data_IF_377290822830
#
_entry.id   IF_377290822830
#
_cell.length_a   1.000
_cell.length_b   1.000
_cell.length_c   1.000
_cell.angle_alpha   90.00
_cell.angle_beta   90.00
_cell.angle_gamma   90.00
#
_symmetry.space_group_name_H-M   'P 1'
#
loop_
_entity.id
_entity.type
_entity.pdbx_description
1 polymer ?
#
# COMPACT_ATOMS: atom_id res chain seq x y z
N UNK A 1 -23.75 -41.66 -25.75
CA UNK A 1 -22.41 -40.44 -25.75
C UNK A 1 -22.39 -40.14 -24.69
N UNK A 2 -21.25 -40.86 -23.91
CA UNK A 2 -21.09 -40.38 -22.39
C UNK A 2 -19.82 -39.39 -22.90
N UNK A 3 -20.38 -37.99 -22.54
CA UNK A 3 -19.36 -36.78 -23.01
C UNK A 3 -18.30 -37.22 -22.06
N UNK A 4 -16.75 -37.12 -22.38
CA UNK A 4 -15.45 -37.27 -21.42
C UNK A 4 -15.31 -36.32 -20.15
N UNK A 5 -15.85 -36.99 -19.21
CA UNK A 5 -15.47 -35.75 -17.58
C UNK A 5 -14.21 -35.53 -17.45
N UNK A 6 -13.15 -36.13 -17.99
CA UNK A 6 -11.85 -36.03 -17.88
C UNK A 6 -11.18 -34.60 -18.69
N UNK A 7 -11.84 -34.17 -19.98
CA UNK A 7 -11.51 -33.13 -20.73
C UNK A 7 -12.39 -31.84 -19.53
N UNK A 8 -13.46 -31.80 -19.08
CA UNK A 8 -14.25 -30.82 -18.09
C UNK A 8 -13.18 -30.66 -17.33
N UNK A 9 -12.92 -31.45 -16.77
CA UNK A 9 -11.89 -31.18 -15.25
C UNK A 9 -10.34 -30.87 -15.76
N UNK A 10 -9.87 -31.21 -16.86
CA UNK A 10 -8.82 -30.60 -17.67
C UNK A 10 -9.16 -28.53 -17.79
N UNK A 11 -9.92 -28.56 -18.35
CA UNK A 11 -10.47 -27.06 -18.71
C UNK A 11 -11.03 -26.38 -17.47
N UNK A 12 -11.73 -26.75 -16.43
CA UNK A 12 -11.91 -25.85 -15.24
C UNK A 12 -10.61 -26.45 -14.69
N UNK A 13 -9.58 -27.13 -14.68
CA UNK A 13 -8.05 -27.11 -13.57
C UNK A 13 -7.32 -25.47 -14.20
N UNK A 14 -7.62 -25.74 -15.74
CA UNK A 14 -6.68 -24.80 -16.19
C UNK A 14 -7.13 -23.24 -16.18
N UNK A 15 -8.58 -23.12 -16.47
CA UNK A 15 -9.12 -21.80 -16.23
C UNK A 15 -9.30 -21.21 -14.80
N UNK A 16 -9.11 -21.93 -13.56
CA UNK A 16 -8.85 -21.48 -12.24
C UNK A 16 -7.31 -21.30 -12.39
N UNK A 17 -6.44 -21.77 -12.64
CA UNK A 17 -5.17 -21.67 -13.09
C UNK A 17 -4.72 -19.71 -13.61
N UNK A 18 -5.82 -19.97 -14.77
CA UNK A 18 -5.61 -18.19 -15.28
C UNK A 18 -6.56 -17.75 -14.16
N UNK A 19 -7.08 -17.82 -14.09
CA UNK A 19 -8.26 -17.05 -12.90
C UNK A 19 -7.37 -16.65 -11.57
N UNK A 20 -6.04 -17.48 -11.25
CA UNK A 20 -5.71 -17.46 -9.61
C UNK A 20 -4.39 -16.42 -10.34
N UNK A 21 -3.60 -16.40 -11.33
CA UNK A 21 -2.78 -15.66 -11.63
C UNK A 21 -3.18 -14.66 -12.10
N UNK A 22 -4.16 -14.40 -12.59
CA UNK A 22 -4.80 -12.82 -13.19
C UNK A 22 -4.95 -12.14 -11.49
N UNK A 23 -5.63 -12.80 -10.63
CA UNK A 23 -5.87 -12.45 -9.60
C UNK A 23 -4.20 -11.86 -8.64
N UNK A 24 -3.62 -12.47 -8.93
CA UNK A 24 -2.25 -12.04 -8.34
C UNK A 24 -1.56 -10.98 -9.53
N UNK A 25 -1.44 -10.88 -10.14
CA UNK A 25 -1.27 -10.31 -11.01
C UNK A 25 -1.61 -8.32 -10.52
N UNK A 26 -2.99 -8.20 -9.89
CA UNK A 26 -4.37 -7.17 -9.51
C UNK A 26 -3.55 -7.37 -8.05
N UNK A 27 -3.71 -8.15 -7.58
CA UNK A 27 -2.73 -7.77 -6.42
C UNK A 27 -1.72 -7.13 -6.31
N UNK A 28 -0.49 -7.19 -7.38
CA UNK A 28 0.58 -6.73 -7.19
C UNK A 28 0.81 -5.80 -8.55
N UNK A 29 0.07 -5.10 -8.94
CA UNK A 29 -0.12 -3.97 -10.45
C UNK A 29 1.65 -3.70 -10.39
N UNK A 30 2.31 -3.49 -9.49
CA UNK A 30 3.41 -3.16 -10.40
C UNK A 30 4.57 -3.72 -9.22
N UNK A 31 4.03 -5.02 -9.40
CA UNK A 31 5.10 -6.13 -8.73
C UNK A 31 5.38 -5.67 -7.47
N UNK A 32 5.90 -6.57 -6.74
CA UNK A 32 6.20 -7.03 -5.02
C UNK A 32 7.57 -5.94 -5.05
N UNK A 33 7.57 -5.20 -3.90
CA UNK A 33 8.65 -4.23 -3.28
C UNK A 33 10.25 -5.68 -3.05
N UNK A 34 11.00 -4.98 -3.39
CA UNK A 34 12.27 -5.20 -3.50
C UNK A 34 13.32 -4.36 -2.87
N UNK A 35 13.74 -4.46 -1.57
CA UNK A 35 15.02 -3.74 -1.08
C UNK A 35 16.29 -3.46 -2.08
N UNK A 36 16.68 -2.31 -2.03
CA UNK A 36 17.69 -1.73 -2.58
C UNK A 36 18.39 -1.65 -1.52
N UNK A 37 19.82 -1.32 -1.77
CA UNK A 37 20.93 -0.38 -1.12
C UNK A 37 21.02 0.79 -1.65
N UNK A 38 21.56 1.73 -0.36
CA UNK A 38 21.57 3.05 -0.06
C UNK A 38 22.12 3.79 -1.27
N UNK A 39 21.30 5.10 -1.96
CA UNK A 39 21.44 5.66 -3.08
C UNK A 39 21.26 7.34 -3.08
N UNK A 40 22.02 8.03 -2.97
CA UNK A 40 21.08 9.46 -3.00
C UNK A 40 20.50 9.58 -3.93
N UNK A 41 19.98 8.95 -5.34
CA UNK A 41 19.49 9.11 -6.37
C UNK A 41 18.00 8.57 -5.72
N UNK A 42 17.88 7.18 -5.34
CA UNK A 42 16.63 6.72 -4.63
C UNK A 42 16.16 7.54 -3.65
N UNK A 43 16.94 7.87 -2.85
CA UNK A 43 16.25 8.82 -1.91
C UNK A 43 15.84 9.81 -1.98
N UNK A 44 15.80 10.75 -3.29
CA UNK A 44 15.18 11.82 -3.81
C UNK A 44 14.16 11.36 -4.88
N UNK A 45 14.20 10.12 -5.23
CA UNK A 45 13.09 9.49 -5.78
C UNK A 45 12.07 9.05 -4.97
N UNK A 46 12.30 8.09 -3.78
CA UNK A 46 11.66 8.26 -2.70
C UNK A 46 11.07 8.99 -1.80
N UNK A 47 11.75 9.99 -1.37
CA UNK A 47 11.09 11.15 -0.87
C UNK A 47 9.87 12.01 -1.73
N UNK A 48 9.97 11.99 -3.00
CA UNK A 48 9.15 12.54 -3.97
C UNK A 48 8.19 11.49 -4.16
N UNK A 49 7.76 10.35 -3.61
CA UNK A 49 6.91 9.62 -3.84
C UNK A 49 6.01 9.44 -2.41
N UNK A 50 6.91 9.86 -1.81
CA UNK A 50 6.23 10.11 0.24
C UNK A 50 5.39 11.56 0.05
N UNK A 51 6.32 12.22 -0.58
CA UNK A 51 5.80 13.94 -0.77
C UNK A 51 4.28 13.98 -1.25
N UNK A 52 4.53 13.41 -2.38
CA UNK A 52 3.20 13.70 -3.43
C UNK A 52 1.90 12.86 -3.56
N UNK A 53 2.56 11.57 -2.99
CA UNK A 53 1.48 10.01 -2.79
C UNK A 53 -0.48 11.05 -2.34
N UNK A 54 -0.63 11.72 -1.00
CA UNK A 54 -1.75 12.39 -0.71
C UNK A 54 -2.21 12.61 -2.23
N UNK A 55 -1.52 13.61 -3.37
CA UNK A 55 -1.88 13.96 -4.71
C UNK A 55 -2.38 13.19 -5.46
N UNK A 56 -1.23 12.50 -5.58
CA UNK A 56 -1.49 11.22 -6.64
C UNK A 56 -2.81 10.07 -6.03
N UNK A 57 -2.88 10.39 -5.22
CA UNK A 57 -4.27 9.01 -4.71
C UNK A 57 -5.43 10.24 -5.02
N UNK A 58 -5.16 11.15 -4.71
CA UNK A 58 -6.40 12.25 -4.91
C UNK A 58 -7.00 12.27 -6.46
N UNK A 59 -6.20 12.33 -7.08
CA UNK A 59 -6.37 12.26 -8.41
C UNK A 59 -6.67 10.91 -8.96
N UNK A 60 -5.95 10.14 -8.38
CA UNK A 60 -6.17 8.59 -8.87
C UNK A 60 -8.29 8.25 -8.88
N UNK A 61 -8.54 8.93 -7.47
CA UNK A 61 -10.07 8.70 -7.20
C UNK A 61 -10.75 9.94 -7.67
N UNK A 62 -10.53 10.71 -8.54
CA UNK A 62 -10.98 12.42 -8.72
C UNK A 62 -12.28 11.50 -9.96
N UNK A 63 -13.68 12.16 -9.64
CA UNK A 63 -14.36 11.72 -10.16
C UNK A 63 -15.07 10.43 -10.11
N UNK A 64 -14.68 9.86 -9.37
CA UNK A 64 -15.31 8.16 -9.04
C UNK A 64 -16.89 8.62 -8.17
N UNK A 65 -17.85 8.25 -8.24
CA UNK A 65 -18.91 7.95 -7.89
C UNK A 65 -19.09 6.63 -6.43
N UNK A 66 -20.14 7.10 -5.59
CA UNK A 66 -20.13 5.87 -4.31
C UNK A 66 -19.91 4.31 -4.67
N UNK A 67 -20.82 4.32 -6.07
CA UNK A 67 -20.22 3.25 -6.45
C UNK A 67 -19.52 2.33 -6.82
N UNK A 68 -18.71 3.21 -7.62
CA UNK A 68 -17.13 3.02 -8.38
C UNK A 68 -16.39 2.97 -6.80
N UNK A 69 -16.51 3.88 -5.58
CA UNK A 69 -15.09 4.34 -4.53
C UNK A 69 -16.11 2.01 -4.18
N UNK A 70 -16.87 1.99 -3.72
CA UNK A 70 -17.40 0.82 -3.39
C UNK A 70 -16.82 -0.11 -4.38
N UNK A 71 -16.85 -0.12 -5.46
CA UNK A 71 -15.94 -1.85 -6.31
C UNK A 71 -15.01 -1.71 -6.00
N UNK A 72 -14.58 -3.48 -5.92
CA UNK A 72 -13.26 -4.19 -5.13
C UNK A 72 -12.55 -4.12 -6.37
N UNK A 73 -10.54 -3.64 -6.07
CA UNK A 73 -10.01 -3.21 -7.13
C UNK A 73 -9.74 -4.96 -7.26
N UNK A 74 -9.88 -5.99 -7.24
CA UNK A 74 -9.74 -7.38 -7.55
C UNK A 74 -10.90 -8.14 -6.42
N UNK A 75 -10.94 -9.62 -7.48
CA UNK A 75 -11.98 -10.38 -6.73
C UNK A 75 -11.03 -11.07 -5.13
N UNK A 76 -12.45 -10.70 -4.26
CA UNK A 76 -11.59 -11.12 -2.98
C UNK A 76 -10.65 -10.04 -2.71
N UNK A 77 -10.76 -8.63 -3.37
CA UNK A 77 -9.81 -7.66 -2.67
C UNK A 77 -10.91 -6.88 -1.95
N UNK A 78 -10.06 -5.94 -1.14
CA UNK A 78 -10.49 -4.37 -0.93
C UNK A 78 -11.40 -3.56 -1.98
N UNK A 79 -12.55 -3.13 -1.28
CA UNK A 79 -12.96 -1.84 -2.28
C UNK A 79 -11.92 -0.55 -2.60
N UNK A 80 -12.12 0.30 -3.47
CA UNK A 80 -11.22 1.71 -3.37
C UNK A 80 -11.13 2.80 -2.24
N UNK A 81 -12.29 2.84 -1.68
CA UNK A 81 -12.71 3.21 -0.42
C UNK A 81 -12.43 2.67 0.14
N UNK A 82 -11.72 1.36 1.07
CA UNK A 82 -11.61 0.73 2.11
C UNK A 82 -9.88 0.64 1.87
N UNK A 83 -8.93 1.20 0.45
CA UNK A 83 -7.73 1.11 0.14
C UNK A 83 -7.05 2.94 0.87
N UNK A 84 -8.18 3.73 0.32
CA UNK A 84 -7.49 4.80 0.46
C UNK A 84 -7.84 4.83 1.94
N UNK A 85 -8.48 4.59 2.86
CA UNK A 85 -8.72 4.41 4.20
C UNK A 85 -7.56 3.96 4.56
N UNK A 86 -7.24 2.60 4.34
CA UNK A 86 -5.72 1.78 4.58
C UNK A 86 -4.60 2.61 4.26
N UNK A 87 -4.23 3.03 3.61
CA UNK A 87 -3.28 3.76 3.29
C UNK A 87 -3.05 5.09 3.97
N UNK A 88 -4.20 6.01 4.47
CA UNK A 88 -3.71 6.69 5.69
C UNK A 88 -3.82 5.94 7.01
N UNK A 89 -4.44 4.98 7.22
CA UNK A 89 -4.21 4.16 8.63
C UNK A 89 -2.68 3.51 8.48
N UNK A 90 -2.18 2.94 7.45
CA UNK A 90 -0.62 2.40 6.79
C UNK A 90 0.46 3.29 7.33
N UNK A 91 0.42 4.82 6.39
CA UNK A 91 0.93 5.65 6.68
C UNK A 91 1.46 6.76 8.21
N UNK A 92 -0.07 6.36 8.87
CA UNK A 92 0.07 7.21 10.60
C UNK A 92 0.88 5.92 10.93
N UNK A 93 0.89 4.38 10.92
CA UNK A 93 1.99 3.95 11.59
C UNK A 93 2.97 4.01 10.94
N UNK A 94 3.43 4.19 9.86
CA UNK A 94 4.63 4.19 9.42
C UNK A 94 5.66 5.42 9.90
N UNK A 95 4.49 6.87 9.96
CA UNK A 95 5.02 8.27 10.43
C UNK A 95 5.85 8.16 12.22
N UNK A 96 4.64 7.04 12.52
CA UNK A 96 5.34 6.77 13.98
C UNK A 96 6.17 6.09 14.19
N UNK A 97 6.45 4.91 13.50
CA UNK A 97 7.54 3.72 13.10
C UNK A 97 9.06 4.58 13.00
N UNK A 98 8.97 5.97 11.95
CA UNK A 98 10.29 6.85 11.61
C UNK A 98 10.01 7.68 13.12
N UNK A 99 9.62 8.19 14.03
CA UNK A 99 9.67 9.00 14.88
C UNK A 99 10.65 8.21 16.12
N UNK A 100 9.77 6.59 16.33
CA UNK A 100 10.44 6.00 17.41
C UNK A 100 11.99 5.48 16.96
N UNK A 101 12.15 4.90 15.78
CA UNK A 101 13.49 4.71 14.96
C UNK A 101 14.54 5.58 15.14
N UNK A 102 13.97 6.99 14.90
CA UNK A 102 14.71 8.53 15.32
C UNK A 102 15.23 8.88 16.92
N UNK A 103 14.68 8.55 17.64
CA UNK A 103 14.26 8.75 18.83
C UNK A 103 14.96 7.55 20.27
N UNK A 104 14.74 6.41 19.66
CA UNK A 104 14.86 5.30 20.82
C UNK A 104 16.19 4.49 19.84
N UNK A 105 16.55 3.80 20.66
CA UNK A 105 17.84 2.65 20.13
C UNK A 105 16.73 1.41 19.65
N UNK A 106 16.62 0.87 18.61
CA UNK A 106 16.08 -0.24 18.04
C UNK A 106 14.44 -0.64 18.67
N UNK A 107 13.76 0.17 18.58
CA UNK A 107 12.35 0.38 19.62
C UNK A 107 11.57 -1.32 18.32
N UNK A 108 10.90 -2.16 19.45
CA UNK A 108 10.23 -2.67 19.18
C UNK A 108 8.71 -1.98 18.51
N UNK A 109 8.45 -1.64 17.42
CA UNK A 109 7.08 -1.57 16.88
C UNK A 109 5.73 -2.32 17.17
N UNK A 110 4.85 -2.43 17.30
CA UNK A 110 3.31 -2.42 17.58
C UNK A 110 3.22 -3.18 16.12
N UNK A 111 2.76 -3.84 15.58
CA UNK A 111 1.84 -4.50 14.25
C UNK A 111 0.41 -4.74 14.67
N UNK A 112 -0.34 -4.24 13.34
CA UNK A 112 -1.51 -4.33 13.31
C UNK A 112 -2.38 -5.44 12.28
N UNK A 113 -3.59 -5.38 12.22
CA UNK A 113 -4.60 -5.91 11.69
C UNK A 113 -4.81 -5.55 10.86
N UNK A 114 -4.28 -5.32 9.61
CA UNK A 114 -4.84 -4.24 8.50
C UNK A 114 -6.49 -4.91 7.62
N UNK A 115 -6.32 -5.95 7.79
CA UNK A 115 -7.61 -6.54 7.50
C UNK A 115 -9.20 -6.34 8.13
N UNK A 116 -9.14 -6.33 10.30
CA UNK A 116 -9.46 -5.89 10.71
C UNK A 116 -10.33 -4.46 10.83
N UNK A 117 -8.60 -3.63 10.82
CA UNK A 117 -9.26 -2.05 10.08
C UNK A 117 -10.03 -1.79 9.29
N UNK A 118 -9.90 -2.48 8.16
CA UNK A 118 -10.32 -2.45 7.02
C UNK A 118 -11.89 -2.56 7.19
N UNK A 119 -12.44 -3.36 8.03
CA UNK A 119 -13.35 -3.35 8.26
C UNK A 119 -14.26 -2.51 9.28
N UNK A 120 -13.46 -1.68 10.17
CA UNK A 120 -14.04 -0.75 10.70
C UNK A 120 -15.02 0.21 10.73
N UNK A 121 -16.06 0.74 11.57
CA UNK A 121 -16.81 2.03 10.86
C UNK A 121 -16.14 3.34 10.81
N UNK A 122 -14.86 3.92 10.70
CA UNK A 122 -15.03 4.40 10.38
C UNK A 122 -14.51 4.36 8.88
N UNK A 123 -14.04 3.56 8.31
CA UNK A 123 -13.60 3.09 6.91
C UNK A 123 -14.86 2.94 6.23
N UNK A 124 -16.13 2.20 6.70
CA UNK A 124 -17.22 1.84 6.35
C UNK A 124 -18.31 2.72 5.91
N UNK A 125 -17.76 4.18 7.03
CA UNK A 125 -19.20 5.26 7.03
C UNK A 125 -18.32 6.49 6.40
N UNK A 126 -17.18 7.04 6.90
CA UNK A 126 -16.54 8.16 6.75
C UNK A 126 -16.63 7.80 5.14
N UNK A 127 -16.86 9.11 4.80
CA UNK A 127 -16.47 9.68 3.30
C UNK A 127 -14.50 9.93 2.62
N UNK A 128 -14.01 9.16 1.52
CA UNK A 128 -12.65 9.22 1.10
C UNK A 128 -11.83 10.86 1.70
N UNK A 129 -12.32 11.62 1.37
CA UNK A 129 -11.81 13.04 1.39
C UNK A 129 -11.20 12.99 3.03
N UNK A 130 -12.09 12.23 4.12
CA UNK A 130 -10.93 12.43 5.48
C UNK A 130 -9.78 12.09 5.80
N UNK A 131 -9.46 10.28 4.76
CA UNK A 131 -8.12 10.28 4.37
C UNK A 131 -7.52 10.95 3.84
N UNK A 132 -7.68 11.57 2.80
CA UNK A 132 -6.75 12.10 2.03
C UNK A 132 -6.50 13.91 2.75
N UNK A 133 -7.26 14.63 3.93
CA UNK A 133 -7.04 15.56 4.70
C UNK A 133 -6.27 15.01 5.08
N UNK A 134 -6.20 13.87 6.22
CA UNK A 134 -5.03 13.28 6.78
C UNK A 134 -3.76 13.19 6.28
N UNK A 135 -3.88 11.95 5.48
CA UNK A 135 -2.27 12.39 4.46
C UNK A 135 -1.71 13.78 3.94
N UNK A 136 -3.22 14.01 3.42
CA UNK A 136 -2.50 15.64 3.14
C UNK A 136 -0.99 16.06 4.61
N UNK A 137 -2.03 16.49 5.36
CA UNK A 137 -0.97 17.16 6.28
C UNK A 137 0.00 15.98 6.97
N UNK A 138 -0.54 15.03 7.00
CA UNK A 138 0.99 13.45 7.69
C UNK A 138 1.92 13.61 7.04
N UNK A 139 1.82 13.52 5.53
CA UNK A 139 2.96 13.54 4.36
C UNK A 139 3.99 15.08 4.53
N UNK A 140 3.00 15.99 4.47
CA UNK A 140 3.56 17.36 5.23
C UNK A 140 4.50 17.24 5.88
N UNK A 141 4.15 16.85 6.96
CA UNK A 141 5.33 16.52 8.12
C UNK A 141 6.10 15.25 8.48
N UNK A 142 6.06 14.48 7.72
CA UNK A 142 6.52 13.33 7.29
C UNK A 142 7.72 13.65 6.26
N UNK A 143 7.41 14.49 5.35
CA UNK A 143 8.76 14.28 4.18
C UNK A 143 9.22 15.64 5.11
N UNK A 144 8.96 16.64 6.01
CA UNK A 144 9.80 17.16 6.87
C UNK A 144 10.76 16.75 7.32
N UNK A 145 10.60 16.16 8.19
CA UNK A 145 11.47 14.86 9.11
C UNK A 145 12.44 14.28 7.94
N UNK A 146 12.15 13.03 6.71
CA UNK A 146 12.61 12.49 5.93
C UNK A 146 13.86 13.28 5.18
N UNK A 147 13.59 14.16 4.22
CA UNK A 147 14.50 15.47 3.63
C UNK A 147 15.38 15.73 4.74
N UNK A 148 15.67 15.69 5.85
CA UNK A 148 17.10 16.13 6.60
C UNK A 148 17.81 15.01 7.16
N UNK A 149 17.36 13.74 7.11
CA UNK A 149 18.23 12.60 7.48
C UNK A 149 19.08 12.22 6.67
N UNK A 150 20.64 11.56 7.27
CA UNK A 150 21.44 11.49 7.00
C UNK A 150 21.40 10.38 6.28
N UNK A 151 22.04 9.43 5.71
CA UNK A 151 22.77 7.87 5.77
C UNK A 151 22.96 7.10 6.80
N UNK A 152 23.30 7.87 8.01
CA UNK A 152 23.62 7.49 9.33
C UNK A 152 22.59 7.16 10.07
N UNK A 153 21.15 8.24 9.69
CA UNK A 153 19.78 8.11 10.67
C UNK A 153 19.09 7.28 9.77
N UNK A 154 19.37 7.00 8.21
CA UNK A 154 18.61 5.83 7.34
C UNK A 154 19.15 4.22 7.89
N UNK A 155 19.92 4.52 8.70
CA UNK A 155 20.92 2.79 9.08
C UNK A 155 19.99 2.32 10.53
N UNK A 156 19.48 3.60 11.18
CA UNK A 156 18.88 3.33 12.38
C UNK A 156 17.69 2.44 12.42
N UNK A 157 17.49 1.29 12.80
CA UNK A 157 16.28 -0.24 13.53
C UNK A 157 15.22 0.22 13.72
N UNK A 158 14.44 -0.50 13.69
CA UNK A 158 13.36 -0.76 14.53
C UNK A 158 12.89 -2.30 14.52
N UNK A 159 12.75 -3.07 15.78
CA UNK A 159 12.58 -4.70 15.63
C UNK A 159 11.04 -4.86 15.53
N UNK A 160 10.41 -5.68 14.39
CA UNK A 160 9.34 -5.89 13.81
C UNK A 160 9.24 -7.47 14.42
N UNK A 161 8.27 -7.42 15.41
CA UNK A 161 7.92 -8.81 15.91
C UNK A 161 7.24 -9.73 15.38
N UNK A 162 6.51 -9.56 14.17
CA UNK A 162 5.73 -10.27 13.56
C UNK A 162 6.80 -11.01 12.63
N UNK A 163 7.67 -10.52 12.15
CA UNK A 163 8.69 -10.39 11.08
C UNK A 163 10.28 -11.49 11.89
N UNK A 164 10.03 -11.10 13.04
CA UNK A 164 11.18 -11.24 13.85
C UNK A 164 12.50 -10.91 13.22
N UNK A 165 12.62 -9.72 13.04
CA UNK A 165 13.77 -9.18 12.23
C UNK A 165 14.18 -7.77 12.78
N UNK A 166 14.93 -7.32 12.37
CA UNK A 166 15.14 -6.05 12.39
C UNK A 166 15.39 -5.27 11.27
N UNK A 167 14.39 -4.25 10.81
CA UNK A 167 14.24 -3.55 9.77
C UNK A 167 14.89 -2.33 9.81
N UNK A 168 15.96 -1.36 8.44
CA UNK A 168 16.55 -0.27 8.90
C UNK A 168 15.48 0.96 8.47
N UNK A 169 15.49 2.27 9.06
CA UNK A 169 14.74 2.88 8.23
C UNK A 169 14.87 3.75 6.83
N UNK A 170 16.20 3.15 6.13
CA UNK A 170 16.12 2.57 4.45
C UNK A 170 15.12 2.35 4.15
N UNK A 171 15.41 0.46 4.36
CA UNK A 171 14.09 -0.75 4.02
C UNK A 171 13.09 0.15 3.97
N UNK A 172 12.67 0.49 5.43
CA UNK A 172 11.13 0.90 5.57
C UNK A 172 10.75 2.45 4.50
N UNK A 173 11.50 3.37 4.65
CA UNK A 173 11.49 4.14 3.51
C UNK A 173 10.89 3.95 2.02
N UNK A 174 11.87 2.98 1.25
CA UNK A 174 11.71 2.31 0.06
C UNK A 174 10.43 1.12 -0.20
N UNK A 175 10.07 0.66 0.95
CA UNK A 175 8.96 0.30 1.32
C UNK A 175 7.90 0.97 1.07
N UNK A 176 7.41 2.06 2.03
CA UNK A 176 6.70 2.98 1.90
C UNK A 176 6.55 3.94 0.78
N UNK A 177 7.60 4.13 -0.38
CA UNK A 177 7.28 4.88 -1.32
C UNK A 177 6.82 3.52 -2.54
N UNK A 178 7.32 2.43 -2.45
CA UNK A 178 6.41 1.34 -3.28
C UNK A 178 5.15 1.19 -2.78
N UNK A 179 4.77 1.08 -1.46
CA UNK A 179 3.51 1.31 -0.83
C UNK A 179 2.44 2.26 -1.38
N UNK A 180 2.86 3.88 -1.38
CA UNK A 180 2.21 4.66 -2.22
C UNK A 180 1.89 4.46 -3.73
N UNK A 181 2.28 3.67 -4.49
CA UNK A 181 2.78 4.05 -5.64
C UNK A 181 1.61 2.54 -5.96
N UNK A 182 1.86 1.78 -4.95
CA UNK A 182 1.61 0.45 -5.61
C UNK A 182 -0.46 0.22 -4.73
N UNK A 183 -0.51 1.08 -3.94
CA UNK A 183 -1.78 1.27 -4.05
C UNK A 183 -2.67 2.32 -4.62
N UNK A 184 -2.14 3.65 -5.50
CA UNK A 184 -2.30 4.21 -6.05
C UNK A 184 -2.92 3.56 -7.56
N UNK A 185 -1.95 2.03 -7.58
CA UNK A 185 -1.75 1.81 -9.01
C UNK A 185 -3.11 0.25 -9.11
N UNK A 186 -3.36 0.26 -7.79
CA UNK A 186 -5.00 -0.36 -7.67
C UNK A 186 -6.02 0.06 -8.15
N UNK A 187 -5.99 1.79 -7.84
CA UNK A 187 -7.10 2.92 -8.15
C UNK A 187 -6.96 2.75 -9.74
N UNK A 188 -5.91 3.09 -10.08
CA UNK A 188 -5.56 3.49 -11.65
C UNK A 188 -5.68 2.26 -12.50
N UNK A 189 -5.63 1.20 -11.79
CA UNK A 189 -5.61 -0.62 -13.18
C UNK A 189 -7.10 -0.47 -13.10
N UNK A 190 -7.83 -0.51 -11.90
CA UNK A 190 -9.08 -0.70 -12.21
C UNK A 190 -9.70 0.55 -13.12
N UNK A 191 -9.71 1.95 -12.68
CA UNK A 191 -10.55 2.62 -13.24
C UNK A 191 -9.78 2.10 -15.39
N UNK A 192 -8.80 1.58 -15.49
CA UNK A 192 -8.08 1.52 -16.81
C UNK A 192 -9.34 0.58 -17.24
N UNK A 193 -9.10 -0.87 -16.32
CA UNK A 193 -10.07 -2.36 -16.89
C UNK A 193 -11.35 -1.49 -16.77
N UNK A 194 -11.93 -0.98 -16.49
CA UNK A 194 -13.44 -0.79 -16.48
C UNK A 194 -13.89 0.70 -17.31
N UNK A 195 -12.98 1.40 -17.69
CA UNK A 195 -12.71 2.46 -18.64
C UNK A 195 -13.94 4.18 -17.66
N UNK A 196 -13.44 4.00 -16.54
CA UNK A 196 -13.79 5.29 -15.61
C UNK A 196 -12.52 6.35 -16.25
#
# INVERSE_FOLDING_TARGET
>A
VQADSSKLKTADSFLNTIHSLMNEDLKYPIGKYIAQPFSEKLLGEWLIDIKNLPQHLENAILNLDEAQLNTSYRDGGWTLKQVVHHVADSHINAYTRFKLGLTEDNPTIRPYDENAWAEMNDTKNLPVNISLTLLHALHARWYEILRHLTETDFNRTIFHPEHKKEMTLWFLLGMYAWHSRHHTAHVTSLRERMGW
#
